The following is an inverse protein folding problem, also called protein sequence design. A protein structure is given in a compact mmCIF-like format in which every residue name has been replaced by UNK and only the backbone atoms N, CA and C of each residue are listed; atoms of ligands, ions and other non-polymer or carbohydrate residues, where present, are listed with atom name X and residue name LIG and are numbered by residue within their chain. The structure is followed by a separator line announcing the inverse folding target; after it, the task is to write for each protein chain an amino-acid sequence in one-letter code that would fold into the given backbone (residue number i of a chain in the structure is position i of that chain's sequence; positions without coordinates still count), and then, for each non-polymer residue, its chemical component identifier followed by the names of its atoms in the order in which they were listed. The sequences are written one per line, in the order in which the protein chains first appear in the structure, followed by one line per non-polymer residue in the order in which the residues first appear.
data_IF_388088206848
#
_entry.id   IF_388088206848
#
_cell.length_a   1.000
_cell.length_b   1.000
_cell.length_c   1.000
_cell.angle_alpha   90.00
_cell.angle_beta   90.00
_cell.angle_gamma   90.00
#
_symmetry.space_group_name_H-M   'P 1'
#
loop_
_entity.id
_entity.type
_entity.pdbx_description
1 polymer ?
#
# COMPACT_ATOMS: atom_id res chain seq x y z
N UNK A 1 -7.89 16.76 -24.19
CA UNK A 1 -8.00 15.82 -22.79
C UNK A 1 -7.53 16.58 -21.77
N UNK A 2 -8.15 16.88 -21.05
CA UNK A 2 -7.52 17.26 -19.60
C UNK A 2 -6.53 16.34 -19.01
N UNK A 3 -5.66 16.73 -19.08
CA UNK A 3 -4.12 16.23 -18.34
C UNK A 3 -4.61 15.87 -16.99
N UNK A 4 -5.27 16.70 -16.30
CA UNK A 4 -5.27 16.95 -14.60
C UNK A 4 -6.24 15.32 -14.57
N UNK A 5 -7.36 15.08 -15.18
CA UNK A 5 -8.20 13.83 -15.08
C UNK A 5 -7.36 12.82 -15.06
N UNK A 6 -6.99 13.11 -16.07
CA UNK A 6 -5.77 11.40 -16.51
C UNK A 6 -5.11 11.31 -15.41
N UNK A 7 -4.33 12.34 -14.95
CA UNK A 7 -3.35 12.05 -13.77
C UNK A 7 -4.12 11.57 -12.50
N UNK A 8 -4.89 12.23 -12.16
CA UNK A 8 -6.23 11.78 -10.52
C UNK A 8 -6.69 10.38 -10.54
N UNK A 9 -7.31 9.98 -12.14
CA UNK A 9 -7.65 8.73 -12.73
C UNK A 9 -6.28 7.57 -12.59
N UNK A 10 -5.14 7.81 -13.13
CA UNK A 10 -4.22 6.89 -12.72
C UNK A 10 -4.00 6.58 -10.84
N UNK A 11 -4.20 8.12 -10.62
CA UNK A 11 -3.22 7.93 -9.29
C UNK A 11 -4.51 7.38 -8.39
N UNK A 12 -5.66 7.51 -8.84
CA UNK A 12 -6.93 6.78 -7.91
C UNK A 12 -6.72 5.45 -7.95
N UNK A 13 -6.28 4.82 -9.31
CA UNK A 13 -6.25 3.50 -9.53
C UNK A 13 -5.41 3.00 -8.90
N UNK A 14 -3.79 3.49 -9.01
CA UNK A 14 -2.99 2.87 -8.21
C UNK A 14 -3.33 2.64 -6.68
N UNK A 15 -3.80 4.09 -6.11
CA UNK A 15 -3.67 3.80 -4.39
C UNK A 15 -5.29 3.07 -4.17
N UNK A 16 -6.32 2.71 -5.07
CA UNK A 16 -7.24 1.47 -4.89
C UNK A 16 -6.56 0.31 -5.07
N UNK A 17 -5.69 -0.22 -5.79
CA UNK A 17 -4.66 -1.40 -5.93
C UNK A 17 -3.99 -1.77 -4.37
N UNK A 18 -3.49 -0.66 -3.99
CA UNK A 18 -2.56 -0.31 -2.81
C UNK A 18 -3.85 -0.66 -1.79
N UNK A 19 -4.37 0.11 -1.54
CA UNK A 19 -5.23 -0.36 -0.24
C UNK A 19 -6.64 -1.75 -0.32
N UNK A 20 -6.63 -2.31 -2.19
CA UNK A 20 -6.92 -4.03 -1.66
C UNK A 20 -5.77 -4.87 -1.55
N UNK A 21 -4.66 -4.42 -1.30
CA UNK A 21 -3.80 -5.10 -1.36
C UNK A 21 -3.45 -4.93 0.27
N UNK A 22 -3.59 -4.14 0.78
CA UNK A 22 -3.32 -3.99 2.49
C UNK A 22 -4.62 -4.23 3.08
N UNK A 23 -5.81 -4.81 2.20
CA UNK A 23 -6.99 -4.88 3.24
C UNK A 23 -7.04 -6.38 3.21
N UNK A 24 -6.22 -6.70 2.09
CA UNK A 24 -5.90 -8.73 1.88
C UNK A 24 -5.28 -9.30 3.11
N UNK A 25 -3.80 -8.62 3.52
CA UNK A 25 -3.22 -9.18 4.48
C UNK A 25 -4.50 -9.34 5.95
N UNK A 26 -5.78 -8.94 6.34
CA UNK A 26 -6.45 -8.75 7.00
C UNK A 26 -7.89 -9.91 6.93
N UNK A 27 -7.99 -9.83 5.81
CA UNK A 27 -9.15 -10.27 5.60
C UNK A 27 -8.48 -12.16 4.66
N UNK A 28 -7.69 -12.46 4.23
CA UNK A 28 -6.91 -13.85 3.79
C UNK A 28 -5.90 -14.39 5.18
N UNK A 29 -6.85 -15.85 4.91
CA UNK A 29 -5.57 -16.56 5.61
C UNK A 29 -4.21 -16.86 5.41
N UNK A 30 -3.97 -17.22 3.87
CA UNK A 30 -2.59 -17.12 3.18
C UNK A 30 -1.47 -16.31 3.30
N UNK A 31 -1.73 -14.92 3.82
CA UNK A 31 -0.90 -14.19 4.69
C UNK A 31 -0.47 -14.63 6.30
N UNK A 32 -1.40 -14.83 6.64
CA UNK A 32 -1.18 -15.50 8.46
C UNK A 32 -0.51 -16.41 8.16
N UNK A 33 -0.88 -17.27 7.91
CA UNK A 33 -0.53 -19.02 6.99
C UNK A 33 1.55 -18.68 6.84
N UNK A 34 1.82 -18.04 6.04
CA UNK A 34 3.25 -17.50 5.40
C UNK A 34 3.68 -16.57 6.81
N UNK A 35 3.43 -15.92 7.34
CA UNK A 35 3.88 -15.31 8.57
C UNK A 35 3.96 -16.28 9.76
N UNK A 36 3.45 -16.96 9.99
CA UNK A 36 3.26 -18.69 10.76
C UNK A 36 4.57 -19.24 10.71
N UNK A 37 4.74 -19.44 9.27
CA UNK A 37 5.95 -20.18 9.12
C UNK A 37 7.32 -19.86 8.68
N UNK A 38 6.73 -18.42 8.56
CA UNK A 38 8.05 -17.84 9.11
C UNK A 38 9.02 -17.53 10.28
N UNK A 39 7.54 -17.78 11.09
CA UNK A 39 8.03 -17.20 12.83
C UNK A 39 7.99 -16.00 13.45
N UNK A 40 7.09 -15.35 12.71
CA UNK A 40 6.79 -13.85 12.81
C UNK A 40 5.00 -14.07 13.55
N UNK A 41 5.55 -13.33 14.60
CA UNK A 41 3.88 -13.01 15.16
C UNK A 41 3.29 -12.28 14.23
N UNK A 42 1.76 -12.35 14.87
CA UNK A 42 0.65 -11.90 13.74
C UNK A 42 0.31 -10.47 13.81
N UNK A 43 0.68 -10.18 14.80
CA UNK A 43 1.17 -8.39 14.82
C UNK A 43 1.92 -7.95 13.48
N UNK A 44 3.00 -8.78 13.06
CA UNK A 44 3.57 -7.81 11.85
C UNK A 44 2.86 -8.05 10.62
N UNK A 45 1.79 -8.72 10.79
CA UNK A 45 1.18 -8.87 9.44
C UNK A 45 -0.01 -7.85 9.62
N UNK A 46 -0.09 -7.45 10.26
CA UNK A 46 -1.68 -5.93 10.90
C UNK A 46 -0.68 -4.95 10.76
N UNK A 47 0.68 -4.97 11.24
CA UNK A 47 1.88 -3.73 10.70
C UNK A 47 1.77 -3.08 9.63
N UNK A 48 1.97 -4.30 8.83
CA UNK A 48 2.02 -4.31 7.04
C UNK A 48 0.91 -3.86 6.57
N UNK A 49 0.23 -4.62 6.85
CA UNK A 49 -1.47 -4.08 6.33
C UNK A 49 -1.93 -2.57 6.78
N UNK A 50 -1.22 -2.12 7.98
CA UNK A 50 -1.66 -0.92 8.09
C UNK A 50 -0.63 0.25 7.31
N UNK A 51 0.20 -0.12 7.54
CA UNK A 51 1.44 0.58 6.41
C UNK A 51 1.37 0.55 5.04
N UNK A 52 0.56 0.03 4.56
CA UNK A 52 0.14 -0.06 2.89
C UNK A 52 -1.45 0.58 3.06
N UNK A 53 -1.98 0.60 4.11
CA UNK A 53 -3.44 1.52 3.50
C UNK A 53 -2.69 3.00 4.24
N UNK A 54 -2.28 3.34 4.77
CA UNK A 54 -1.58 4.89 5.21
C UNK A 54 -0.66 4.54 4.05
N UNK A 55 -0.06 4.07 3.23
CA UNK A 55 0.39 4.24 2.02
C UNK A 55 -0.28 4.57 0.87
N UNK A 56 -1.18 3.65 0.51
CA UNK A 56 -2.01 4.05 -0.57
C UNK A 56 -3.08 5.10 -0.21
N UNK A 57 -3.78 5.94 1.06
CA UNK A 57 -3.71 7.03 1.61
C UNK A 57 -2.86 8.10 1.21
N UNK A 58 -1.76 8.09 1.32
CA UNK A 58 -0.93 8.94 1.06
C UNK A 58 -0.56 9.59 -0.49
N UNK A 59 -0.77 8.74 -1.19
CA UNK A 59 -1.05 8.91 -2.52
C UNK A 59 -1.89 9.26 -3.22
N UNK A 60 -3.13 10.11 -2.31
CA UNK A 60 -4.51 10.00 -2.32
C UNK A 60 -4.23 12.15 -1.95
N UNK A 61 -3.59 11.85 -0.65
CA UNK A 61 -3.44 13.36 -0.28
C UNK A 61 -2.32 13.83 -0.54
N UNK A 62 -2.08 15.98 -0.85
CA UNK A 62 -1.13 16.49 -0.90
C UNK A 62 -0.43 16.28 0.14
N UNK A 63 0.56 15.30 0.66
CA UNK A 63 1.78 15.22 1.29
C UNK A 63 2.68 16.16 1.26
N UNK A 64 3.74 16.47 2.00
CA UNK A 64 4.68 16.99 1.70
C UNK A 64 5.76 16.24 0.88
N UNK A 65 7.09 17.21 0.48
CA UNK A 65 7.48 16.22 -0.91
C UNK A 65 8.44 14.84 0.05
N UNK A 66 8.98 15.30 0.92
CA UNK A 66 9.74 14.35 1.18
C UNK A 66 8.86 13.17 1.73
N UNK A 67 7.98 13.02 2.14
CA UNK A 67 6.94 11.85 2.59
C UNK A 67 6.42 11.16 1.42
N UNK A 68 5.98 12.34 0.38
CA UNK A 68 5.42 11.45 -0.65
C UNK A 68 6.49 10.41 -1.68
N UNK A 69 7.97 11.24 -1.42
CA UNK A 69 9.50 10.34 -1.66
C UNK A 69 9.39 9.28 -0.95
N UNK A 70 9.22 9.13 0.27
CA UNK A 70 8.96 7.52 0.77
C UNK A 70 8.12 6.64 0.54
N UNK A 71 6.77 7.04 0.56
CA UNK A 71 5.66 6.59 -0.04
C UNK A 71 6.09 5.91 -1.40
N UNK A 72 6.62 6.65 -2.48
CA UNK A 72 6.53 6.43 -3.45
C UNK A 72 7.83 5.12 -3.54
N UNK A 73 8.77 5.04 -2.85
CA UNK A 73 10.18 4.10 -2.60
C UNK A 73 9.38 3.40 -1.93
N UNK A 74 8.48 3.38 -0.93
CA UNK A 74 7.33 1.98 -0.40
C UNK A 74 7.15 1.47 -1.67
N UNK A 75 5.68 1.76 -2.26
CA UNK A 75 5.39 1.22 -3.46
C UNK A 75 5.97 0.47 -4.43
N UNK A 76 7.29 1.38 -4.78
CA UNK A 76 8.58 0.77 -5.82
C UNK A 76 9.31 -0.57 -4.96
N UNK A 77 8.94 -0.45 -4.19
CA UNK A 77 9.87 -1.92 -3.43
C UNK A 77 8.31 -2.71 -3.24
N UNK A 78 7.31 -2.65 -2.90
CA UNK A 78 6.23 -3.91 -3.09
C UNK A 78 5.75 -4.13 -4.34
N UNK A 79 5.62 -3.34 -5.51
CA UNK A 79 5.19 -3.61 -7.12
C UNK A 79 6.63 -4.42 -7.38
N UNK A 80 7.46 -4.30 -6.86
CA UNK A 80 8.70 -4.55 -7.75
C UNK A 80 9.78 -5.93 -7.35
N UNK A 81 9.04 -6.21 -6.27
CA UNK A 81 9.81 -7.70 -6.04
C UNK A 81 8.33 -8.75 -6.02
#
# INVERSE_FOLDING_TARGET
MNTKYLYWGSTGLVALLALASGTMYFVAEAPADSFARLGFPDYFRIQLGIAKLVGGMALLVPLPRWLKEWTYAGFTIDFGS
#
